data_IF_339085776562
#
_entry.id   IF_339085776562
#
_cell.length_a   1.000
_cell.length_b   1.000
_cell.length_c   1.000
_cell.angle_alpha   90.00
_cell.angle_beta   90.00
_cell.angle_gamma   90.00
#
_symmetry.space_group_name_H-M   'P 1'
#
loop_
_entity.id
_entity.type
_entity.pdbx_description
1 polymer ?
#
# COMPACT_ATOMS: atom_id res chain seq x y z
N UNK A 1 -2.43 8.00 -4.66
CA UNK A 1 -2.03 9.36 -3.71
C UNK A 1 -1.53 10.34 -5.14
N UNK A 2 -1.94 11.69 -4.38
CA UNK A 2 -1.35 13.14 -5.16
C UNK A 2 -0.70 14.27 -4.23
N UNK A 3 0.28 14.77 -4.53
CA UNK A 3 0.95 15.51 -3.50
C UNK A 3 0.32 17.28 -4.48
N UNK A 4 0.23 17.92 -2.95
CA UNK A 4 -0.45 19.19 -3.66
C UNK A 4 0.25 20.34 -2.90
N UNK A 5 0.42 21.51 -3.98
CA UNK A 5 1.28 22.76 -3.22
C UNK A 5 0.55 23.82 -3.59
N UNK A 6 -0.17 24.75 -2.14
CA UNK A 6 -0.23 25.81 -2.46
C UNK A 6 0.12 26.72 -3.49
N UNK A 7 -1.07 27.22 -3.92
CA UNK A 7 -0.48 28.83 -4.91
C UNK A 7 0.53 29.58 -4.56
N UNK A 8 0.39 29.91 -3.17
CA UNK A 8 0.36 31.14 -2.49
C UNK A 8 0.36 30.75 -1.26
N UNK A 9 1.04 31.46 0.09
CA UNK A 9 1.14 31.09 1.31
C UNK A 9 0.60 31.22 1.70
N UNK A 10 -0.64 30.98 2.75
CA UNK A 10 -2.11 31.51 3.38
C UNK A 10 -1.69 32.87 4.06
N UNK A 11 -3.03 33.72 4.02
CA UNK A 11 -3.39 35.13 4.08
C UNK A 11 -3.30 34.99 6.01
N UNK A 12 -1.89 35.68 6.69
CA UNK A 12 -2.39 35.93 8.32
C UNK A 12 -3.53 36.58 8.59
N UNK A 13 -3.88 35.91 9.84
CA UNK A 13 -5.01 36.99 10.87
C UNK A 13 -4.67 38.28 10.24
N UNK A 14 -5.50 39.07 10.37
CA UNK A 14 -5.81 40.44 10.39
C UNK A 14 -6.46 40.96 11.45
N UNK A 15 -6.88 42.48 12.18
CA UNK A 15 -7.90 42.43 12.47
C UNK A 15 -9.21 42.95 11.86
N UNK A 16 -10.56 42.24 12.68
CA UNK A 16 -11.40 41.94 11.17
C UNK A 16 -11.83 41.17 9.98
N UNK A 17 -10.41 40.11 10.04
CA UNK A 17 -10.37 39.21 9.27
C UNK A 17 -9.38 37.63 9.56
N UNK A 18 -10.77 36.58 9.73
CA UNK A 18 -9.55 35.42 9.95
C UNK A 18 -8.98 35.21 9.12
N UNK A 19 -8.20 34.17 9.31
CA UNK A 19 -6.88 33.49 8.60
C UNK A 19 -7.56 32.93 7.01
N UNK A 20 -6.96 33.23 6.38
CA UNK A 20 -7.77 32.82 4.77
C UNK A 20 -6.74 31.56 3.93
N UNK A 21 -7.13 30.60 4.10
CA UNK A 21 -6.28 29.59 3.46
C UNK A 21 -6.14 29.52 2.26
N UNK A 22 -4.94 29.41 1.27
CA UNK A 22 -4.86 29.39 -0.41
C UNK A 22 -5.64 28.45 -0.74
N UNK A 23 -6.89 28.15 -2.04
CA UNK A 23 -7.34 27.03 -2.43
C UNK A 23 -6.97 27.09 -3.59
N UNK A 24 -5.95 27.38 -4.14
CA UNK A 24 -5.11 27.37 -5.44
C UNK A 24 -4.05 26.31 -5.11
N UNK A 25 -3.94 25.03 -6.19
CA UNK A 25 -3.01 23.90 -5.78
C UNK A 25 -2.23 23.60 -6.65
N UNK A 26 -0.99 23.67 -6.77
CA UNK A 26 0.16 22.52 -8.02
C UNK A 26 -0.41 21.70 -7.85
N UNK A 27 -0.70 20.76 -8.82
CA UNK A 27 -1.04 19.47 -8.71
C UNK A 27 0.86 18.76 -9.42
N UNK A 28 1.44 17.84 -8.52
CA UNK A 28 2.79 17.65 -8.63
C UNK A 28 2.67 15.68 -8.76
N UNK A 29 1.61 15.54 -9.97
CA UNK A 29 1.47 14.46 -10.63
C UNK A 29 0.86 13.46 -9.42
N UNK A 30 0.68 12.12 -9.74
CA UNK A 30 -0.38 11.80 -8.95
C UNK A 30 0.72 10.10 -9.15
N UNK A 31 0.89 9.18 -7.54
CA UNK A 31 1.81 7.87 -7.59
C UNK A 31 0.84 6.81 -6.88
N UNK A 32 0.51 5.96 -7.32
CA UNK A 32 0.05 4.84 -6.45
C UNK A 32 0.93 4.35 -5.12
N UNK A 33 -0.09 4.28 -4.28
CA UNK A 33 0.40 3.48 -3.14
C UNK A 33 -0.19 2.10 -3.09
N UNK A 34 0.88 0.99 -3.05
CA UNK A 34 0.35 0.09 -2.80
C UNK A 34 0.66 -0.43 -0.92
N UNK A 35 -0.10 -0.44 -0.33
CA UNK A 35 0.29 -0.58 0.88
C UNK A 35 -0.81 -2.08 1.26
N UNK A 36 -0.01 -2.37 2.63
CA UNK A 36 -0.74 -3.35 3.39
C UNK A 36 -0.11 -3.32 5.34
N UNK A 37 -1.08 -3.62 6.00
CA UNK A 37 -1.10 -3.77 7.65
C UNK A 37 -0.72 -4.79 8.10
N UNK A 38 0.65 -5.16 8.69
CA UNK A 38 0.76 -6.34 9.61
C UNK A 38 -0.11 -6.05 11.26
N UNK A 39 -1.57 -6.65 11.03
CA UNK A 39 -3.03 -6.70 11.83
C UNK A 39 -1.75 -6.34 13.12
N UNK A 40 -1.26 -7.72 13.64
CA UNK A 40 -0.88 -7.67 14.87
C UNK A 40 -0.03 -6.68 15.29
N UNK A 41 1.06 -6.32 14.30
CA UNK A 41 2.06 -5.34 14.97
C UNK A 41 1.50 -3.60 14.93
N UNK A 42 0.16 -3.17 13.72
CA UNK A 42 0.02 -2.31 13.17
C UNK A 42 1.24 -1.68 12.34
N UNK A 43 2.48 -2.05 11.90
CA UNK A 43 3.49 -2.05 10.98
C UNK A 43 2.92 -1.87 9.84
N UNK A 44 3.02 -1.02 8.42
CA UNK A 44 2.53 -0.33 7.40
C UNK A 44 3.76 -1.45 6.44
N UNK A 45 3.58 -2.07 5.73
CA UNK A 45 3.99 -2.09 4.08
C UNK A 45 3.97 -1.65 2.99
N UNK A 46 4.90 -0.41 2.96
CA UNK A 46 4.11 0.65 1.49
C UNK A 46 5.16 0.31 0.26
N UNK A 47 4.89 0.19 -0.64
CA UNK A 47 5.28 0.46 -2.09
C UNK A 47 4.75 1.36 -2.83
N UNK A 48 5.67 1.85 -3.17
CA UNK A 48 5.28 3.26 -4.41
C UNK A 48 5.70 3.00 -5.33
N UNK A 49 4.86 3.36 -6.73
CA UNK A 49 4.81 2.96 -8.19
C UNK A 49 4.11 4.42 -9.44
N UNK A 50 4.82 5.07 -10.02
CA UNK A 50 4.14 5.42 -10.84
C UNK A 50 2.47 4.72 -11.75
N UNK A 51 2.56 3.83 -11.29
CA UNK A 51 1.59 2.52 -11.98
C UNK A 51 0.60 1.83 -10.60
N UNK A 52 -0.42 1.18 -11.10
CA UNK A 52 -1.21 0.21 -9.83
C UNK A 52 -1.34 -0.76 -11.42
N UNK A 53 -0.66 -1.16 -11.89
CA UNK A 53 -0.91 -2.45 -12.46
C UNK A 53 -0.94 -3.98 -11.49
N UNK A 54 -0.85 -4.78 -12.48
CA UNK A 54 -0.81 -6.67 -11.48
C UNK A 54 0.48 -6.60 -11.21
N UNK A 55 1.79 -6.62 -12.24
CA UNK A 55 2.85 -6.46 -11.74
C UNK A 55 3.79 -5.58 -10.61
N UNK A 56 3.25 -4.63 -10.54
CA UNK A 56 3.55 -3.81 -9.55
C UNK A 56 2.79 -4.28 -7.81
N UNK A 57 1.60 -5.12 -7.96
CA UNK A 57 1.32 -5.84 -7.13
C UNK A 57 1.72 -7.21 -6.59
N UNK A 58 2.34 -8.20 -7.30
CA UNK A 58 3.21 -9.20 -7.91
C UNK A 58 4.22 -8.80 -6.48
N UNK A 59 5.16 -7.49 -7.32
CA UNK A 59 6.11 -7.15 -6.48
C UNK A 59 6.01 -6.51 -5.55
N UNK A 60 4.85 -6.43 -4.63
CA UNK A 60 4.27 -5.94 -3.43
C UNK A 60 4.23 -7.00 -2.54
N UNK A 61 3.27 -7.98 -3.54
CA UNK A 61 3.25 -9.53 -2.77
C UNK A 61 4.81 -10.33 -2.72
N UNK A 62 6.03 -9.87 -3.14
CA UNK A 62 6.90 -10.23 -2.73
C UNK A 62 7.49 -10.01 -1.49
N UNK A 63 7.58 -8.62 -1.43
CA UNK A 63 8.01 -7.54 -0.44
C UNK A 63 7.60 -8.04 1.42
N UNK A 64 6.09 -8.74 1.09
CA UNK A 64 5.28 -9.30 2.18
C UNK A 64 5.20 -10.51 2.10
N UNK A 65 5.51 -11.70 0.97
CA UNK A 65 5.50 -12.66 1.40
C UNK A 65 7.34 -13.32 2.22
N UNK A 66 8.06 -12.57 1.38
CA UNK A 66 9.26 -12.33 2.13
C UNK A 66 9.99 -11.55 3.22
N UNK A 67 8.72 -11.11 3.72
CA UNK A 67 9.29 -10.23 5.04
C UNK A 67 9.89 -11.02 6.60
N UNK A 68 8.75 -12.19 6.56
CA UNK A 68 9.01 -13.26 7.21
C UNK A 68 9.08 -14.36 6.91
N UNK A 69 10.41 -14.81 6.86
CA UNK A 69 10.78 -16.45 6.38
C UNK A 69 10.45 -17.07 7.29
N UNK A 70 9.83 -17.14 8.56
CA UNK A 70 9.73 -18.29 9.51
C UNK A 70 8.02 -18.08 9.55
N UNK A 71 7.36 -17.26 9.05
CA UNK A 71 6.14 -17.43 8.62
C UNK A 71 5.72 -18.54 8.30
N UNK A 72 5.11 -19.20 8.70
CA UNK A 72 4.00 -21.20 8.51
C UNK A 72 3.07 -20.61 8.12
N UNK A 73 2.24 -19.45 7.48
CA UNK A 73 1.10 -19.24 6.87
C UNK A 73 1.32 -17.75 6.61
N UNK A 74 0.42 -17.56 5.37
CA UNK A 74 -0.23 -16.05 5.39
C UNK A 74 -1.58 -16.15 5.31
N UNK A 75 -2.20 -14.85 5.75
CA UNK A 75 -3.78 -14.79 5.53
C UNK A 75 -3.62 -13.27 5.00
N UNK A 76 -3.63 -12.94 3.56
CA UNK A 76 -4.51 -11.78 3.23
C UNK A 76 -5.96 -11.48 2.82
N UNK A 77 -6.00 -9.97 3.61
CA UNK A 77 -7.60 -10.06 3.45
C UNK A 77 -7.20 -8.39 2.76
N UNK A 78 -8.17 -8.57 1.22
CA UNK A 78 -8.10 -7.68 0.36
C UNK A 78 -9.36 -7.30 -0.31
N UNK A 79 -9.39 -5.95 -0.82
CA UNK A 79 -10.61 -5.79 -1.21
C UNK A 79 -10.86 -6.35 -2.85
N UNK A 80 -11.69 -6.01 -3.50
CA UNK A 80 -12.09 -6.79 -4.98
C UNK A 80 -11.71 -5.87 -5.65
N UNK A 81 -10.49 -5.46 -6.32
CA UNK A 81 -9.38 -5.40 -7.01
C UNK A 81 -9.30 -5.86 -8.31
N UNK A 82 -9.17 -5.44 -9.22
CA UNK A 82 -8.80 -6.60 -10.06
C UNK A 82 -7.16 -7.01 -10.17
N UNK A 83 -6.45 -6.18 -9.98
CA UNK A 83 -4.78 -6.37 -9.30
C UNK A 83 -4.94 -7.71 -8.53
N UNK A 84 -5.93 -7.76 -7.80
CA UNK A 84 -5.81 -8.87 -6.24
C UNK A 84 -6.56 -9.98 -6.92
N UNK A 85 -7.25 -9.94 -8.17
CA UNK A 85 -7.60 -11.47 -8.80
C UNK A 85 -6.75 -12.15 -10.16
N UNK A 86 -5.29 -11.53 -10.01
CA UNK A 86 -4.53 -11.26 -11.11
C UNK A 86 -3.73 -12.90 -11.16
N UNK A 87 -3.68 -13.18 -12.45
CA UNK A 87 -2.47 -14.65 -12.59
C UNK A 87 -1.13 -14.59 -11.74
N UNK A 88 -0.44 -13.59 -11.89
CA UNK A 88 0.92 -13.19 -11.70
C UNK A 88 0.34 -13.52 -9.70
N UNK A 89 -0.29 -12.75 -8.85
CA UNK A 89 -0.65 -12.70 -7.80
C UNK A 89 -0.88 -14.29 -7.57
N UNK A 90 -1.83 -15.10 -7.66
CA UNK A 90 -1.79 -16.99 -7.78
C UNK A 90 -0.60 -17.49 -8.32
N UNK A 91 0.07 -16.94 -9.18
CA UNK A 91 1.59 -17.70 -9.03
C UNK A 91 2.56 -17.73 -7.96
N UNK A 92 2.73 -16.39 -7.81
CA UNK A 92 3.46 -15.95 -6.21
C UNK A 92 3.03 -16.29 -5.52
N UNK A 93 1.99 -16.73 -4.62
CA UNK A 93 1.63 -17.61 -3.72
C UNK A 93 1.85 -19.23 -3.99
N UNK A 94 1.52 -19.64 -5.25
CA UNK A 94 1.40 -21.04 -5.44
C UNK A 94 3.41 -21.29 -5.08
N UNK A 95 3.92 -20.64 -5.47
CA UNK A 95 5.42 -20.75 -5.46
C UNK A 95 5.77 -20.84 -4.35
N UNK A 96 5.46 -20.22 -2.89
CA UNK A 96 5.56 -20.46 -1.92
C UNK A 96 4.98 -21.50 -1.20
N UNK A 97 3.59 -21.79 -1.67
CA UNK A 97 2.86 -22.98 -0.67
C UNK A 97 3.94 -23.99 -0.84
N UNK A 98 4.09 -24.45 -2.33
CA UNK A 98 5.12 -25.69 -2.84
C UNK A 98 6.61 -25.60 -1.76
N UNK A 99 7.10 -24.22 -1.24
CA UNK A 99 7.92 -24.84 -0.38
C UNK A 99 7.68 -24.62 0.83
N UNK A 100 6.37 -24.44 1.58
CA UNK A 100 6.12 -24.80 2.92
C UNK A 100 5.38 -25.72 2.92
N UNK A 101 5.40 -26.48 2.49
CA UNK A 101 4.61 -28.07 2.90
C UNK A 101 5.74 -29.01 4.29
N UNK A 102 6.38 -27.98 4.70
CA UNK A 102 7.70 -28.82 5.42
C UNK A 102 7.49 -28.10 6.76
N UNK A 103 6.72 -26.94 6.93
CA UNK A 103 6.43 -26.31 8.70
C UNK A 103 5.41 -25.56 8.94
N UNK A 104 4.55 -25.60 10.31
CA UNK A 104 3.08 -24.95 10.79
C UNK A 104 3.65 -23.87 11.56
N UNK A 105 2.86 -22.75 11.54
CA UNK A 105 2.25 -21.68 12.41
C UNK A 105 1.88 -20.78 11.29
N UNK A 106 0.57 -20.01 11.22
CA UNK A 106 -0.44 -19.04 9.79
C UNK A 106 0.04 -17.70 11.10
N UNK A 107 0.25 -17.12 10.05
CA UNK A 107 -0.20 -15.17 10.30
C UNK A 107 -1.38 -14.63 9.39
N UNK A 108 -1.79 -13.44 9.73
CA UNK A 108 -3.11 -13.13 9.13
C UNK A 108 -2.68 -11.26 9.19
N UNK A 109 -2.71 -10.74 7.64
CA UNK A 109 -2.14 -9.32 7.38
C UNK A 109 -3.41 -8.92 6.36
N UNK A 110 -3.72 -7.73 6.83
CA UNK A 110 -5.25 -6.96 6.19
C UNK A 110 -4.17 -5.81 5.02
N UNK A 111 -4.88 -5.69 3.84
CA UNK A 111 -4.41 -5.10 2.71
C UNK A 111 -5.40 -4.04 2.66
N UNK A 112 -5.16 -2.90 1.88
CA UNK A 112 -6.26 -1.90 1.67
C UNK A 112 -6.03 -1.25 0.53
#
# INVERSE_FOLDING_TARGET
MQALEPVKPNKLVKPGHIEKREFEYTRHGTQALLAGMDVVTGKIIPLIRDTRTEQDFSDWLDIVLTSDPNAAGWHLVMDRLNTHMSEAAVMKVAAIETHQRMNSASRVSQVF
#
